data_IF_511584915364
#
_entry.id   IF_511584915364
#
_cell.length_a   1.000
_cell.length_b   1.000
_cell.length_c   1.000
_cell.angle_alpha   90.00
_cell.angle_beta   90.00
_cell.angle_gamma   90.00
#
_symmetry.space_group_name_H-M   'P 1'
#
loop_
_entity.id
_entity.type
_entity.pdbx_description
1 polymer ?
#
# COMPACT_ATOMS: atom_id res chain seq x y z
N UNK A 1 -20.45 11.25 -8.27
CA UNK A 1 -20.05 11.74 -7.03
C UNK A 1 -18.43 12.04 -7.13
N UNK A 2 -18.26 13.08 -6.18
CA UNK A 2 -16.44 13.98 -6.31
C UNK A 2 -16.11 13.19 -5.22
N UNK A 3 -14.48 13.00 -5.85
CA UNK A 3 -13.97 12.03 -4.65
C UNK A 3 -13.53 12.77 -3.50
N UNK A 4 -13.60 11.68 -2.79
CA UNK A 4 -13.39 12.31 -1.08
C UNK A 4 -11.57 12.48 -1.20
N UNK A 5 -11.59 14.08 -0.47
CA UNK A 5 -10.09 14.14 -0.07
C UNK A 5 -9.61 13.66 1.17
N UNK A 6 -8.73 13.00 1.09
CA UNK A 6 -7.53 12.38 2.36
C UNK A 6 -6.82 13.63 2.40
N UNK A 7 -6.90 13.82 4.13
CA UNK A 7 -5.74 15.08 4.52
C UNK A 7 -4.25 15.19 4.03
N UNK A 8 -3.78 15.74 3.73
CA UNK A 8 -2.35 15.73 3.44
C UNK A 8 -1.88 15.14 2.05
N UNK A 9 -2.77 14.50 1.71
CA UNK A 9 -2.86 13.53 0.18
C UNK A 9 -1.71 12.42 0.17
N UNK A 10 -1.85 12.03 0.92
CA UNK A 10 -0.80 10.63 1.23
C UNK A 10 -0.89 9.82 -0.52
N UNK A 11 0.67 9.52 -0.96
CA UNK A 11 1.00 8.85 -1.74
C UNK A 11 2.05 7.64 -1.50
N UNK A 12 1.94 6.89 -2.15
CA UNK A 12 3.08 5.73 -2.25
C UNK A 12 2.89 4.69 -1.25
N UNK A 13 1.85 4.61 -0.32
CA UNK A 13 1.51 3.63 0.53
C UNK A 13 0.24 2.69 0.52
N UNK A 14 0.25 1.90 1.83
CA UNK A 14 -0.87 1.36 1.87
C UNK A 14 -1.95 1.13 2.73
N UNK A 15 -2.90 0.42 2.84
CA UNK A 15 -4.36 0.52 3.22
C UNK A 15 -4.15 -0.57 3.81
N UNK A 16 -5.24 -0.90 5.29
CA UNK A 16 -5.51 -1.34 5.80
C UNK A 16 -6.25 -1.14 7.02
N UNK A 17 -6.87 -2.56 7.38
CA UNK A 17 -8.38 -2.09 8.19
C UNK A 17 -8.65 -2.66 9.37
N UNK A 18 -8.14 -2.42 10.78
CA UNK A 18 -8.97 -2.48 12.11
C UNK A 18 -9.55 -3.92 12.67
N UNK A 19 -9.91 -4.12 13.18
CA UNK A 19 -10.60 -5.50 13.64
C UNK A 19 -12.20 -5.03 14.23
N UNK A 20 -12.48 -3.51 14.43
CA UNK A 20 -13.39 -2.29 14.58
C UNK A 20 -13.91 -1.83 13.09
N UNK A 21 -13.00 -1.90 12.11
CA UNK A 21 -13.83 -1.58 10.59
C UNK A 21 -13.08 0.18 10.15
N UNK A 22 -12.28 0.36 11.08
CA UNK A 22 -11.36 1.55 10.97
C UNK A 22 -11.21 1.12 10.09
N UNK A 23 -10.57 2.11 8.89
CA UNK A 23 -9.67 2.21 7.59
C UNK A 23 -8.58 3.35 8.52
N UNK A 24 -7.19 2.69 7.91
CA UNK A 24 -6.45 2.94 7.93
C UNK A 24 -5.13 3.24 6.85
N UNK A 25 -4.62 4.24 6.31
CA UNK A 25 -3.81 4.71 5.19
C UNK A 25 -2.63 4.91 5.68
N UNK A 26 -1.58 4.62 5.24
CA UNK A 26 -0.03 4.71 5.31
C UNK A 26 0.29 5.56 4.24
N UNK A 27 1.51 6.23 4.20
CA UNK A 27 1.71 7.12 3.26
C UNK A 27 2.78 8.36 3.51
N UNK A 28 2.81 8.41 2.38
CA UNK A 28 3.84 10.01 2.67
C UNK A 28 3.73 11.22 1.43
N UNK A 29 4.55 11.68 1.12
CA UNK A 29 5.08 13.23 0.59
C UNK A 29 5.77 12.52 -0.60
N UNK A 30 6.72 13.66 -1.57
CA UNK A 30 7.71 12.93 -2.22
C UNK A 30 8.98 13.19 -1.50
N UNK A 31 9.26 13.33 -0.17
CA UNK A 31 10.15 13.30 0.34
C UNK A 31 10.22 12.63 1.83
N UNK A 32 10.21 13.33 3.01
CA UNK A 32 10.25 12.96 4.56
C UNK A 32 8.75 12.92 5.43
N UNK A 33 7.93 13.51 4.95
CA UNK A 33 6.50 13.57 5.32
C UNK A 33 6.03 12.10 5.31
N UNK A 34 5.98 11.39 6.74
CA UNK A 34 4.88 10.50 6.12
C UNK A 34 3.41 10.54 7.61
N UNK A 35 2.53 9.68 7.11
CA UNK A 35 1.16 9.90 7.89
C UNK A 35 0.90 8.48 8.00
N UNK A 36 0.23 8.24 9.04
CA UNK A 36 -0.99 7.30 9.33
C UNK A 36 -1.95 8.03 9.34
N UNK A 37 -3.30 8.03 8.40
CA UNK A 37 -4.76 8.32 8.23
C UNK A 37 -5.81 7.83 8.61
N UNK A 38 -6.83 7.94 9.75
CA UNK A 38 -7.44 7.25 9.99
C UNK A 38 -9.30 7.74 9.44
N UNK A 39 -10.00 6.51 9.03
CA UNK A 39 -11.44 7.19 9.20
C UNK A 39 -12.32 6.07 9.93
N UNK A 40 -12.96 6.20 10.82
CA UNK A 40 -13.65 5.53 11.72
C UNK A 40 -15.29 4.89 10.90
N UNK A 41 -15.30 6.02 10.09
CA UNK A 41 -16.99 5.56 9.04
C UNK A 41 -16.90 5.11 7.71
N UNK A 42 -15.59 4.63 7.12
CA UNK A 42 -15.65 4.20 6.16
C UNK A 42 -15.75 3.05 5.48
N UNK A 43 -16.36 2.02 6.97
CA UNK A 43 -17.10 0.71 6.79
C UNK A 43 -18.66 0.70 6.64
N UNK A 44 -19.20 2.33 6.59
CA UNK A 44 -20.75 2.31 6.56
C UNK A 44 -20.74 2.80 5.10
N UNK A 45 -21.25 1.84 4.27
CA UNK A 45 -21.62 1.96 2.80
C UNK A 45 -22.71 3.28 2.45
N UNK A 46 -23.21 3.35 3.34
CA UNK A 46 -24.17 4.54 3.04
C UNK A 46 -23.95 6.28 3.62
N UNK A 47 -23.05 6.01 3.99
CA UNK A 47 -22.14 7.78 4.16
C UNK A 47 -20.83 7.74 3.38
N UNK A 48 -20.36 9.08 3.11
CA UNK A 48 -19.41 9.79 2.70
C UNK A 48 -18.18 8.94 4.21
N UNK A 49 -17.28 8.58 3.48
CA UNK A 49 -16.06 8.59 4.67
C UNK A 49 -15.81 9.77 4.91
N UNK A 50 -14.99 9.98 5.76
CA UNK A 50 -14.17 11.53 6.77
C UNK A 50 -13.03 10.90 7.27
N UNK A 51 -12.05 11.38 7.45
CA UNK A 51 -10.88 11.22 8.11
C UNK A 51 -10.37 12.05 9.38
N UNK A 52 -11.10 11.02 10.51
CA UNK A 52 -11.36 11.34 11.39
C UNK A 52 -9.73 11.38 12.41
N UNK A 53 -8.91 10.94 12.18
CA UNK A 53 -7.29 11.50 12.53
C UNK A 53 -6.76 11.43 11.35
N UNK A 54 -5.51 11.94 11.72
CA UNK A 54 -4.39 12.18 10.92
C UNK A 54 -3.05 12.36 11.70
N UNK A 55 -2.47 11.46 11.62
CA UNK A 55 -0.78 11.15 12.63
C UNK A 55 0.16 11.61 11.81
N UNK A 56 0.98 12.23 11.93
CA UNK A 56 2.21 12.53 11.47
C UNK A 56 3.41 11.29 12.07
N UNK A 57 4.05 10.34 11.14
CA UNK A 57 5.00 9.43 11.12
C UNK A 57 6.50 9.91 10.90
N UNK A 58 7.31 9.17 11.88
CA UNK A 58 8.57 9.61 11.59
C UNK A 58 9.25 8.22 11.20
N UNK A 59 9.91 7.81 10.34
CA UNK A 59 10.93 6.65 9.79
C UNK A 59 12.30 6.88 9.58
N UNK A 60 12.68 7.95 10.28
CA UNK A 60 13.79 8.77 10.51
C UNK A 60 14.90 8.88 8.82
N UNK A 61 13.70 9.16 7.80
CA UNK A 61 14.97 9.36 6.48
C UNK A 61 13.60 9.87 5.76
N UNK A 62 13.84 9.65 3.85
CA UNK A 62 12.99 10.35 3.41
C UNK A 62 13.21 9.03 1.92
N UNK A 63 12.01 9.13 1.72
CA UNK A 63 11.27 8.12 0.66
C UNK A 63 12.65 8.28 -1.05
N UNK A 64 13.01 7.49 -1.51
CA UNK A 64 13.47 7.64 -2.99
C UNK A 64 12.93 6.98 -4.38
N UNK A 65 12.65 8.28 -4.77
CA UNK A 65 12.72 8.29 -6.42
C UNK A 65 13.83 8.16 -7.34
N UNK A 66 13.88 7.54 -8.24
CA UNK A 66 14.95 6.86 -9.24
C UNK A 66 16.34 7.11 -8.77
N UNK A 67 16.35 6.17 -7.36
CA UNK A 67 17.66 6.10 -7.11
C UNK A 67 18.96 4.92 -8.17
N UNK A 68 19.74 5.04 -7.95
CA UNK A 68 20.99 3.99 -9.09
C UNK A 68 20.06 2.33 -8.85
N UNK A 69 19.55 2.05 -7.99
CA UNK A 69 19.35 0.81 -7.70
C UNK A 69 18.21 0.08 -8.42
N UNK A 70 17.36 1.50 -8.78
CA UNK A 70 15.63 1.39 -8.98
C UNK A 70 15.53 3.07 -9.74
N UNK A 71 15.66 2.77 -11.08
CA UNK A 71 16.14 3.99 -11.88
C UNK A 71 14.57 4.19 -12.45
N UNK A 72 14.04 5.63 -12.27
CA UNK A 72 12.53 6.05 -12.67
C UNK A 72 11.44 4.58 -11.76
N UNK A 73 11.80 4.38 -10.43
CA UNK A 73 10.70 3.84 -9.39
C UNK A 73 10.93 4.52 -8.34
N UNK A 74 10.52 4.05 -6.92
CA UNK A 74 10.71 4.18 -6.00
C UNK A 74 12.00 3.05 -5.40
N UNK A 75 12.48 3.50 -4.63
CA UNK A 75 13.28 2.50 -3.49
C UNK A 75 12.41 1.13 -2.69
N UNK A 76 11.45 1.90 -2.52
CA UNK A 76 10.24 0.78 -1.89
C UNK A 76 8.76 2.06 -1.31
N UNK A 77 7.82 1.02 -1.51
CA UNK A 77 6.25 1.47 -1.14
C UNK A 77 6.38 1.87 0.43
N UNK A 78 5.82 2.64 1.12
CA UNK A 78 5.28 2.58 2.38
C UNK A 78 4.25 1.80 2.69
N UNK A 79 4.35 0.81 3.79
CA UNK A 79 3.67 -0.24 3.91
C UNK A 79 3.23 -0.20 5.22
N UNK A 80 1.97 -0.06 5.55
CA UNK A 80 0.86 0.39 6.95
C UNK A 80 0.08 -1.25 6.81
N UNK A 81 0.27 -1.90 7.84
CA UNK A 81 -0.63 -3.36 8.03
C UNK A 81 -1.01 -3.11 9.77
N UNK A 82 -2.02 -3.39 9.62
CA UNK A 82 -2.58 -3.69 11.05
C UNK A 82 -2.87 -5.25 11.39
N UNK A 83 -2.73 -5.52 12.74
CA UNK A 83 -2.50 -6.66 13.72
C UNK A 83 -4.07 -7.25 13.73
N UNK A 84 -4.32 -7.94 13.18
CA UNK A 84 -6.00 -8.49 13.43
C UNK A 84 -5.84 -9.61 13.90
N UNK A 85 -4.95 -10.27 14.57
CA UNK A 85 -4.68 -11.65 15.24
C UNK A 85 -5.74 -11.77 16.56
N UNK A 86 -6.02 -10.98 16.94
CA UNK A 86 -6.62 -11.50 18.02
C UNK A 86 -5.82 -11.33 19.15
N UNK A 87 -4.71 -11.19 19.28
CA UNK A 87 -3.96 -11.98 20.29
C UNK A 87 -3.62 -10.42 21.63
N UNK A 88 -2.48 -10.10 22.55
CA UNK A 88 -1.94 -9.18 22.92
C UNK A 88 -1.67 -7.95 22.40
N UNK A 89 -0.92 -8.03 20.89
CA UNK A 89 -1.29 -6.82 20.00
C UNK A 89 -1.75 -6.46 18.91
N UNK A 90 -3.18 -7.23 18.88
CA UNK A 90 -4.55 -6.64 18.00
C UNK A 90 -4.88 -5.50 18.29
N UNK A 91 -4.87 -4.86 16.92
CA UNK A 91 -5.27 -3.49 16.34
C UNK A 91 -4.00 -2.62 16.48
N UNK A 92 -2.49 -3.25 16.56
CA UNK A 92 -1.25 -2.19 16.71
C UNK A 92 -1.35 -2.02 14.91
N UNK A 93 -1.02 -1.22 14.64
CA UNK A 93 -0.93 -0.63 13.37
C UNK A 93 0.80 -0.41 13.17
N UNK A 94 1.61 -0.92 12.10
CA UNK A 94 3.08 -1.42 11.43
C UNK A 94 3.35 -0.79 10.61
N UNK A 95 4.02 0.47 10.25
CA UNK A 95 4.75 1.28 9.19
C UNK A 95 5.68 0.75 9.08
N UNK A 96 6.34 0.37 7.36
CA UNK A 96 7.74 -0.07 6.91
C UNK A 96 8.39 1.06 5.71
N UNK A 97 9.15 1.84 5.38
CA UNK A 97 9.32 1.94 4.25
C UNK A 97 10.90 1.52 4.29
N UNK A 98 11.42 1.75 2.78
CA UNK A 98 12.79 1.61 2.34
C UNK A 98 12.86 3.21 2.61
N UNK A 99 14.27 3.96 3.36
CA UNK A 99 14.13 5.18 3.23
C UNK A 99 15.79 5.36 3.47
N UNK A 100 16.47 6.37 2.57
CA UNK A 100 17.81 7.39 2.91
C UNK A 100 17.52 8.26 3.91
N UNK A 101 18.30 6.83 5.05
CA UNK A 101 18.14 8.05 6.46
C UNK A 101 18.98 9.28 6.70
N UNK A 102 18.88 10.33 7.33
CA UNK A 102 18.89 11.40 6.96
C UNK A 102 20.71 11.42 7.33
N UNK A 103 21.29 10.39 8.04
CA UNK A 103 22.36 10.54 8.63
C UNK A 103 23.22 10.38 7.54
N UNK A 104 22.46 9.80 6.11
CA UNK A 104 23.33 9.29 5.37
C UNK A 104 23.15 9.83 3.85
N UNK A 105 24.18 9.71 3.45
CA UNK A 105 24.46 10.46 1.99
C UNK A 105 24.23 9.68 0.26
N UNK A 106 23.85 7.86 1.21
CA UNK A 106 24.19 7.37 -0.19
C UNK A 106 23.16 6.26 0.69
N UNK A 107 22.42 5.31 -0.30
CA UNK A 107 22.18 4.10 0.33
C UNK A 107 20.91 4.12 1.04
N UNK A 108 20.33 2.84 1.38
CA UNK A 108 18.99 2.94 2.32
C UNK A 108 18.75 1.91 2.92
N UNK A 109 18.12 2.20 3.98
CA UNK A 109 17.56 0.68 4.76
C UNK A 109 16.05 0.57 5.11
N UNK A 110 15.56 -0.50 5.35
CA UNK A 110 14.45 -0.76 6.17
C UNK A 110 13.83 -0.24 7.34
N UNK A 111 13.28 0.89 7.37
CA UNK A 111 12.89 1.37 8.80
C UNK A 111 11.35 0.91 8.88
N UNK A 112 11.20 1.03 10.49
CA UNK A 112 10.24 0.27 10.93
C UNK A 112 9.53 1.38 12.01
N UNK A 113 7.88 1.50 12.09
CA UNK A 113 7.87 2.10 13.65
C UNK A 113 6.17 1.47 13.78
N UNK A 114 5.83 1.36 15.17
CA UNK A 114 4.51 0.70 15.06
C UNK A 114 3.66 1.82 16.11
N UNK A 115 2.30 1.77 16.21
CA UNK A 115 1.43 2.32 16.93
C UNK A 115 0.85 1.26 17.61
N UNK A 116 0.33 1.47 19.33
CA UNK A 116 -0.38 0.54 20.15
C UNK A 116 -1.29 1.17 20.96
N UNK A 117 -2.06 2.59 20.14
CA UNK A 117 -3.05 3.49 20.55
C UNK A 117 -3.83 3.72 19.35
N UNK A 118 -4.09 2.68 18.63
CA UNK A 118 -4.79 2.98 18.07
C UNK A 118 -4.41 3.97 16.68
N UNK A 119 -3.52 4.13 16.67
CA UNK A 119 -2.73 5.55 15.65
C UNK A 119 -2.80 7.03 15.84
N UNK A 120 -2.60 7.06 17.14
CA UNK A 120 -2.64 8.40 17.41
C UNK A 120 -1.12 8.75 17.95
N UNK A 121 -0.14 8.21 18.36
CA UNK A 121 1.29 7.81 18.81
C UNK A 121 2.00 6.97 18.16
N UNK A 122 2.93 6.98 17.40
CA UNK A 122 4.16 6.06 17.08
C UNK A 122 5.57 5.91 17.49
N UNK A 123 5.89 4.88 17.93
CA UNK A 123 7.25 4.62 18.05
C UNK A 123 8.45 5.71 17.81
N UNK A 124 9.71 5.98 18.38
CA UNK A 124 10.82 6.41 17.14
C UNK A 124 10.78 4.99 15.98
N UNK A 125 11.72 5.83 15.19
CA UNK A 125 12.01 4.45 14.10
C UNK A 125 12.59 3.90 13.98
N UNK A 126 13.05 2.88 13.95
CA UNK A 126 13.46 1.42 14.31
C UNK A 126 14.06 0.77 13.07
N UNK A 127 15.48 0.63 12.81
CA UNK A 127 16.31 -0.38 11.55
C UNK A 127 16.06 -1.69 11.66
N UNK A 128 15.34 -1.80 10.93
CA UNK A 128 15.04 -3.59 11.23
C UNK A 128 16.59 -4.50 10.30
N UNK A 129 17.10 -3.65 9.28
CA UNK A 129 18.35 -4.20 9.00
C UNK A 129 19.28 -4.20 10.17
N UNK A 130 20.17 -5.47 10.19
CA UNK A 130 20.94 -5.76 11.27
C UNK A 130 22.85 -5.66 10.73
N UNK A 131 22.38 -5.81 9.23
CA UNK A 131 24.32 -5.65 9.11
C UNK A 131 24.93 -3.96 9.71
N UNK A 132 26.14 -3.75 9.89
CA UNK A 132 26.82 -3.04 10.37
C UNK A 132 26.02 -1.62 9.17
N UNK A 133 26.32 -0.34 9.89
CA UNK A 133 25.21 0.82 9.29
C UNK A 133 26.48 1.25 8.23
N UNK A 134 26.32 0.86 7.07
CA UNK A 134 26.72 0.68 5.74
C UNK A 134 25.78 1.80 4.83
N UNK A 135 26.21 3.04 4.65
CA UNK A 135 25.49 3.62 3.75
C UNK A 135 25.76 4.01 2.18
N UNK A 136 26.43 2.82 2.09
CA UNK A 136 26.43 2.33 0.39
C UNK A 136 25.79 1.35 0.40
N UNK A 137 25.08 1.08 0.75
CA UNK A 137 24.38 -0.50 0.61
C UNK A 137 22.76 -0.36 0.56
N UNK A 138 22.37 -0.99 -0.29
CA UNK A 138 20.54 -0.55 -1.13
C UNK A 138 19.65 -1.67 -0.11
N UNK A 139 18.82 -1.63 0.63
CA UNK A 139 17.97 -2.30 1.41
C UNK A 139 16.63 -2.07 0.90
N UNK A 140 15.85 -2.21 -0.34
CA UNK A 140 14.93 -2.18 -1.22
C UNK A 140 13.80 -2.76 -1.35
N UNK A 141 12.96 -2.11 -1.51
CA UNK A 141 11.00 -3.02 -1.57
C UNK A 141 10.79 -3.28 -0.72
N UNK A 142 10.97 -2.84 0.51
CA UNK A 142 10.77 -3.66 1.85
C UNK A 142 9.10 -3.73 1.85
N UNK A 143 8.81 -5.20 2.42
CA UNK A 143 7.08 -4.99 2.78
C UNK A 143 6.86 -5.62 3.99
N UNK A 144 5.62 -5.86 4.42
CA UNK A 144 5.90 -6.59 5.58
C UNK A 144 3.80 -7.51 5.41
N UNK A 145 4.08 -8.45 6.57
CA UNK A 145 2.55 -9.19 6.86
C UNK A 145 2.50 -9.32 8.36
N UNK A 146 1.33 -9.37 8.68
CA UNK A 146 1.23 -10.12 10.20
C UNK A 146 0.21 -11.31 10.06
N UNK A 147 0.93 -12.49 11.36
CA UNK A 147 0.42 -13.46 10.84
C UNK A 147 -0.90 -13.18 11.62
N UNK A 148 -1.58 -14.75 11.82
CA UNK A 148 -2.91 -14.92 12.71
C UNK A 148 -2.12 -15.04 14.27
N UNK A 149 -1.37 -15.39 14.32
CA UNK A 149 -0.77 -15.47 15.80
C UNK A 149 0.76 -14.29 16.29
N UNK A 150 0.24 -13.00 15.59
CA UNK A 150 1.02 -11.67 15.98
C UNK A 150 1.85 -11.61 15.45
N UNK A 151 2.63 -12.78 14.96
CA UNK A 151 4.11 -12.53 14.56
C UNK A 151 4.22 -11.46 13.20
N UNK A 152 5.02 -10.64 13.14
CA UNK A 152 5.62 -9.61 11.89
C UNK A 152 6.10 -10.49 10.92
N UNK A 153 6.41 -10.39 9.68
CA UNK A 153 7.13 -10.85 8.89
C UNK A 153 7.41 -10.15 8.18
N UNK A 154 8.53 -9.12 7.91
CA UNK A 154 9.36 -8.78 6.57
C UNK A 154 10.10 -9.06 5.98
N UNK A 155 10.38 -8.68 4.38
CA UNK A 155 11.08 -8.89 3.55
C UNK A 155 11.46 -8.11 2.56
N UNK A 156 12.69 -8.07 1.98
CA UNK A 156 13.38 -7.05 1.49
C UNK A 156 13.98 -7.48 0.26
N UNK A 157 14.78 -6.14 -0.54
CA UNK A 157 16.06 -6.39 -1.50
C UNK A 157 17.25 -6.03 -1.04
N UNK A 158 18.15 -6.65 -1.13
CA UNK A 158 19.34 -6.38 -0.40
C UNK A 158 20.67 -6.49 -1.15
N UNK A 159 21.56 -5.59 -1.29
CA UNK A 159 22.92 -5.52 -1.69
C UNK A 159 23.78 -5.88 -0.74
N UNK A 160 23.75 -5.88 0.04
CA UNK A 160 24.99 -6.04 0.99
C UNK A 160 25.68 -7.25 1.17
N UNK A 161 25.94 -8.07 0.26
CA UNK A 161 26.93 -9.22 0.41
C UNK A 161 27.61 -8.93 -1.17
N UNK A 162 26.67 -7.65 -1.98
CA UNK A 162 27.13 -7.83 -3.72
C UNK A 162 28.53 -6.71 -3.67
N UNK A 163 29.59 -7.18 -3.89
CA UNK A 163 30.82 -6.48 -4.42
C UNK A 163 30.80 -5.48 -4.96
N UNK A 164 29.84 -5.55 -6.02
CA UNK A 164 29.31 -4.47 -7.50
C UNK A 164 28.29 -3.40 -7.06
N UNK A 165 27.95 -3.55 -5.82
CA UNK A 165 26.37 -3.03 -4.59
C UNK A 165 25.27 -2.84 -5.94
N UNK A 166 25.05 -3.92 -6.85
CA UNK A 166 24.12 -4.21 -7.61
C UNK A 166 23.08 -5.64 -7.41
N UNK A 167 24.08 -6.56 -7.35
CA UNK A 167 23.43 -8.09 -7.00
C UNK A 167 22.61 -7.81 -5.67
N UNK A 168 21.50 -8.10 -5.85
CA UNK A 168 20.71 -7.83 -4.99
C UNK A 168 20.02 -9.89 -4.66
N UNK A 169 19.60 -9.81 -3.32
CA UNK A 169 18.81 -10.82 -2.65
C UNK A 169 17.97 -10.67 -1.28
N UNK A 170 17.09 -11.36 -2.18
CA UNK A 170 16.37 -11.42 -0.75
C UNK A 170 16.14 -11.79 0.44
N UNK A 171 15.68 -10.72 1.39
CA UNK A 171 16.10 -10.81 2.87
C UNK A 171 14.69 -11.14 3.48
N UNK A 172 14.98 -12.04 4.66
CA UNK A 172 13.49 -11.99 5.39
C UNK A 172 14.21 -11.65 7.24
N UNK A 173 13.33 -11.38 7.97
CA UNK A 173 13.27 -10.97 9.32
C UNK A 173 11.93 -11.34 10.09
N UNK A 174 11.44 -11.46 11.01
CA UNK A 174 10.63 -11.11 11.77
C UNK A 174 11.01 -10.76 13.08
N UNK A 175 9.37 -10.52 13.26
CA UNK A 175 9.27 -10.11 14.98
C UNK A 175 8.06 -10.55 16.06
N UNK A 176 8.27 -11.19 16.94
CA UNK A 176 7.54 -12.10 18.13
C UNK A 176 6.46 -11.30 19.00
N UNK A 177 7.20 -9.71 19.18
CA UNK A 177 6.76 -9.17 20.40
C UNK A 177 6.24 -8.00 19.80
N UNK A 178 5.53 -8.15 18.73
CA UNK A 178 4.66 -6.67 17.71
C UNK A 178 5.21 -5.93 17.54
N UNK A 179 6.68 -6.33 17.22
CA UNK A 179 7.77 -4.92 16.56
C UNK A 179 8.67 -4.46 17.63
N UNK A 180 8.68 -5.06 18.64
CA UNK A 180 9.90 -3.90 19.73
C UNK A 180 11.37 -4.34 19.19
N UNK A 181 11.38 -6.36 19.10
CA UNK A 181 12.64 -7.02 18.80
C UNK A 181 12.46 -7.40 17.03
N UNK A 182 13.75 -7.31 16.63
CA UNK A 182 13.35 -8.35 15.20
C UNK A 182 14.41 -9.20 15.33
N UNK A 183 14.28 -10.42 14.54
CA UNK A 183 15.49 -11.69 14.25
C UNK A 183 16.23 -11.01 13.33
N UNK A 184 17.74 -12.04 13.48
CA UNK A 184 18.65 -11.69 12.75
C UNK A 184 18.34 -12.02 10.97
N UNK A 185 18.60 -11.08 10.05
CA UNK A 185 18.19 -10.81 9.21
C UNK A 185 18.82 -12.12 7.95
N UNK A 186 17.82 -12.87 7.68
CA UNK A 186 18.61 -14.32 6.42
C UNK A 186 18.25 -14.02 5.30
N UNK A 187 19.08 -14.40 4.60
CA UNK A 187 19.52 -14.26 3.11
C UNK A 187 18.35 -15.38 2.52
N UNK A 188 17.46 -15.24 1.42
CA UNK A 188 16.15 -16.10 0.98
C UNK A 188 16.12 -16.83 -0.55
N UNK A 189 17.31 -15.90 -1.15
CA UNK A 189 17.70 -16.18 -2.32
C UNK A 189 18.97 -16.34 -2.75
N UNK A 190 19.52 -16.64 -4.19
CA UNK A 190 20.32 -16.81 -4.76
C UNK A 190 20.60 -15.44 -5.32
N UNK A 191 22.21 -14.68 -5.36
CA UNK A 191 22.15 -12.99 -6.00
C UNK A 191 21.58 -12.94 -7.51
N UNK A 192 21.03 -12.24 -7.67
CA UNK A 192 20.72 -11.47 -8.89
C UNK A 192 20.58 -10.19 -9.35
N UNK A 193 21.10 -9.73 -10.46
CA UNK A 193 20.98 -8.29 -11.14
C UNK A 193 19.48 -7.97 -12.10
N UNK A 194 19.32 -6.88 -10.50
CA UNK A 194 17.71 -6.43 -11.28
C UNK A 194 18.08 -5.59 -12.44
N UNK A 195 19.08 -5.82 -13.17
CA UNK A 195 19.06 -4.37 -14.57
C UNK A 195 19.36 -5.47 -15.73
N UNK A 196 18.61 -6.67 -15.35
CA UNK A 196 18.53 -7.76 -16.66
C UNK A 196 16.98 -7.90 -16.94
N UNK A 197 16.80 -8.30 -17.80
CA UNK A 197 15.39 -8.82 -18.19
C UNK A 197 14.84 -7.67 -19.92
N UNK A 198 13.35 -7.79 -19.79
CA UNK A 198 13.22 -8.02 -21.20
C UNK A 198 12.94 -6.58 -21.78
N UNK A 199 12.76 -6.30 -23.10
CA UNK A 199 14.18 -6.88 -24.47
C UNK A 199 15.39 -6.03 -23.95
N UNK A 200 15.91 -5.14 -23.07
CA UNK A 200 16.55 -4.49 -22.32
C UNK A 200 16.42 -3.83 -21.22
N UNK A 201 16.34 -3.97 -19.92
CA UNK A 201 15.89 -3.25 -18.97
C UNK A 201 16.93 -2.69 -17.83
N UNK A 202 16.67 -1.66 -17.28
CA UNK A 202 17.72 -1.02 -15.87
C UNK A 202 17.09 -1.22 -15.11
N UNK A 203 16.03 -1.97 -14.70
CA UNK A 203 14.91 -2.13 -13.50
C UNK A 203 14.08 -3.21 -13.02
N UNK A 204 13.82 -3.81 -12.14
CA UNK A 204 12.87 -5.38 -11.98
C UNK A 204 12.28 -4.75 -11.24
N UNK A 205 10.88 -4.82 -11.83
CA UNK A 205 9.07 -4.46 -11.26
C UNK A 205 9.44 -2.99 -10.51
N UNK A 206 8.55 -2.77 -9.65
CA UNK A 206 8.48 -2.07 -8.33
C UNK A 206 7.65 -2.33 -7.22
N UNK A 207 7.16 -3.80 -6.91
CA UNK A 207 6.69 -4.40 -6.08
C UNK A 207 7.35 -5.76 -5.72
N UNK A 208 7.07 -6.01 -4.62
CA UNK A 208 7.21 -7.74 -4.41
C UNK A 208 6.33 -7.59 -2.85
N UNK A 209 6.01 -8.78 -2.82
CA UNK A 209 4.63 -8.72 -1.45
C UNK A 209 5.01 -10.22 -0.45
N UNK A 210 4.11 -10.38 0.97
CA UNK A 210 4.66 -11.35 1.15
C UNK A 210 3.13 -11.62 2.34
N UNK A 211 2.28 -12.44 2.34
CA UNK A 211 1.04 -12.83 2.85
C UNK A 211 1.55 -14.36 4.29
N UNK A 212 1.23 -13.87 5.33
CA UNK A 212 1.82 -14.99 6.64
C UNK A 212 0.17 -15.67 7.09
N UNK A 213 0.67 -16.50 7.79
CA UNK A 213 -0.02 -17.55 8.14
C UNK A 213 0.88 -18.05 9.12
N UNK A 214 0.46 -19.05 10.34
CA UNK A 214 0.99 -19.42 12.34
C UNK A 214 2.24 -19.65 11.73
N UNK A 215 2.53 -20.32 10.33
CA UNK A 215 3.97 -21.36 10.58
C UNK A 215 4.89 -20.19 9.74
N UNK A 216 4.84 -19.30 8.79
CA UNK A 216 5.70 -18.70 8.15
C UNK A 216 4.68 -17.41 6.99
N UNK A 217 5.87 -16.88 6.37
CA UNK A 217 5.57 -16.38 5.14
C UNK A 217 5.62 -16.82 3.64
N UNK A 218 4.25 -16.35 2.95
CA UNK A 218 4.41 -16.66 1.64
C UNK A 218 4.84 -15.77 0.60
N UNK A 219 6.02 -15.05 -0.07
CA UNK A 219 6.57 -14.44 -0.70
C UNK A 219 6.71 -14.27 -2.51
N UNK A 220 5.78 -13.12 -3.09
CA UNK A 220 6.21 -13.50 -4.51
C UNK A 220 6.93 -12.20 -4.53
N UNK A 221 8.30 -12.28 -5.52
CA UNK A 221 9.29 -11.32 -5.77
C UNK A 221 9.46 -11.34 -7.57
N UNK A 222 9.73 -10.57 -8.08
CA UNK A 222 10.81 -10.24 -8.92
C UNK A 222 12.24 -10.58 -8.84
N UNK A 223 12.92 -11.51 -9.83
CA UNK A 223 14.46 -11.83 -9.65
C UNK A 223 14.78 -12.35 -11.09
N UNK A 224 16.24 -12.42 -11.91
CA UNK A 224 16.60 -12.67 -12.98
C UNK A 224 17.38 -13.73 -12.71
N UNK A 225 16.89 -15.06 -12.29
CA UNK A 225 17.48 -15.98 -12.21
C UNK A 225 18.08 -17.20 -13.75
N UNK A 226 17.23 -16.68 -14.29
CA UNK A 226 16.85 -17.83 -15.45
C UNK A 226 18.22 -17.56 -16.56
N UNK A 227 19.05 -17.55 -17.14
CA UNK A 227 19.95 -17.87 -18.02
C UNK A 227 18.83 -17.72 -19.58
N UNK A 228 19.05 -16.67 -20.70
CA UNK A 228 18.70 -17.02 -21.59
C UNK A 228 19.60 -17.18 -22.97
N UNK A 229 20.20 -18.26 -23.10
CA UNK A 229 21.42 -18.06 -24.50
C UNK A 229 20.99 -17.63 -25.61
N UNK A 230 19.93 -17.55 -26.23
CA UNK A 230 19.02 -17.08 -27.38
C UNK A 230 19.55 -15.11 -27.61
N UNK A 231 19.19 -14.72 -26.11
CA UNK A 231 19.46 -13.11 -25.88
C UNK A 231 21.13 -13.01 -24.79
N UNK A 232 21.80 -13.91 -24.34
CA UNK A 232 22.66 -13.65 -24.04
C UNK A 232 22.63 -12.69 -22.61
N UNK A 233 21.52 -13.31 -22.00
CA UNK A 233 20.65 -11.97 -20.73
C UNK A 233 20.38 -12.91 -19.92
N UNK A 234 19.65 -12.70 -18.35
CA UNK A 234 19.11 -13.25 -17.65
C UNK A 234 17.41 -12.58 -17.80
N UNK A 235 16.58 -13.41 -17.80
CA UNK A 235 15.13 -13.37 -17.79
C UNK A 235 14.45 -13.04 -16.74
N UNK A 236 13.66 -11.59 -16.72
CA UNK A 236 12.86 -10.79 -15.53
C UNK A 236 11.52 -11.90 -15.32
N UNK A 237 11.59 -12.63 -13.98
CA UNK A 237 10.48 -13.40 -13.88
C UNK A 237 10.01 -13.37 -12.38
N UNK A 238 8.78 -13.56 -12.21
CA UNK A 238 8.39 -13.76 -10.56
C UNK A 238 8.18 -15.10 -10.32
N UNK A 239 9.27 -15.07 -8.80
CA UNK A 239 9.40 -16.38 -7.65
C UNK A 239 8.54 -16.27 -7.07
N UNK A 240 7.75 -17.14 -6.40
CA UNK A 240 7.49 -17.19 -4.77
C UNK A 240 8.61 -18.51 -4.36
N UNK A 241 8.78 -17.66 -2.77
CA UNK A 241 9.20 -18.35 -1.22
C UNK A 241 9.03 -18.86 -0.59
N UNK A 242 8.63 -19.39 0.05
CA UNK A 242 8.43 -19.50 1.65
C UNK A 242 9.13 -19.27 2.50
N UNK A 243 8.97 -18.07 3.28
CA UNK A 243 9.90 -18.12 4.58
C UNK A 243 9.26 -18.51 6.26
N UNK A 244 9.99 -18.82 6.76
CA UNK A 244 9.85 -18.51 8.27
C UNK A 244 10.89 -18.54 9.61
N UNK A 245 10.86 -18.38 10.55
CA UNK A 245 11.15 -18.46 11.65
C UNK A 245 12.59 -19.65 11.78
N UNK A 246 11.94 -20.69 11.81
CA UNK A 246 12.52 -21.94 12.12
C UNK A 246 12.38 -22.63 10.45
N UNK A 247 13.51 -22.30 10.38
CA UNK A 247 13.65 -23.85 8.67
C UNK A 247 14.28 -25.22 9.09
N UNK A 248 14.07 -26.01 8.21
CA UNK A 248 13.08 -25.64 6.93
C UNK A 248 12.05 -25.41 7.34
N UNK A 249 11.19 -24.55 6.31
CA UNK A 249 10.00 -24.45 6.52
C UNK A 249 8.86 -25.50 6.61
N UNK A 250 8.50 -25.85 7.37
CA UNK A 250 8.15 -27.06 7.55
C UNK A 250 6.35 -27.11 7.55
N UNK A 251 5.81 -27.36 6.73
CA UNK A 251 4.18 -26.75 6.15
C UNK A 251 4.24 -27.37 4.62
N UNK A 252 3.12 -28.15 4.49
CA UNK A 252 3.04 -28.14 3.16
C UNK A 252 2.59 -27.10 2.49
N UNK A 253 2.85 -27.10 1.42
CA UNK A 253 2.57 -25.86 0.12
C UNK A 253 0.99 -25.64 0.24
N UNK A 254 0.34 -24.83 0.58
CA UNK A 254 -1.18 -24.97 0.92
C UNK A 254 -0.96 -25.03 -0.68
N UNK A 255 -2.24 -26.59 -1.16
CA UNK A 255 -3.29 -26.40 -1.53
C UNK A 255 -4.16 -25.71 -2.02
N UNK A 256 -4.06 -24.97 -3.22
CA UNK A 256 -4.89 -23.49 -3.73
C UNK A 256 -6.41 -24.41 -3.04
N UNK A 257 -7.34 -23.65 -2.66
CA UNK A 257 -8.53 -24.36 -2.29
C UNK A 257 -9.16 -23.44 -3.75
N UNK A 258 -9.82 -24.06 -4.47
CA UNK A 258 -10.22 -23.62 -5.54
C UNK A 258 -11.31 -22.74 -5.31
N UNK A 259 -11.21 -21.36 -5.18
CA UNK A 259 -12.42 -20.05 -4.86
C UNK A 259 -13.34 -20.46 -6.02
N UNK A 260 -14.79 -20.75 -5.44
CA UNK A 260 -16.00 -20.75 -6.23
C UNK A 260 -16.14 -19.71 -7.35
N UNK A 261 -15.46 -19.91 -8.87
CA UNK A 261 -16.12 -19.38 -9.72
C UNK A 261 -17.59 -18.48 -9.27
N UNK A 262 -17.76 -17.39 -9.62
CA UNK A 262 -19.36 -17.00 -9.08
C UNK A 262 -19.99 -17.58 -9.88
N UNK A 263 -21.13 -17.81 -9.58
CA UNK A 263 -21.81 -18.21 -10.89
C UNK A 263 -22.61 -17.46 -10.85
N UNK A 264 -22.71 -16.87 -12.61
CA UNK A 264 -23.29 -15.72 -13.20
C UNK A 264 -24.83 -16.43 -12.62
N UNK A 265 -25.62 -15.33 -11.58
CA UNK A 265 -26.73 -14.96 -11.59
C UNK A 265 -27.28 -14.50 -13.22
N UNK A 266 -28.53 -15.32 -14.73
CA UNK A 266 -28.78 -14.64 -15.22
C UNK A 266 -29.75 -13.46 -14.87
N UNK A 267 -28.89 -12.39 -15.47
CA UNK A 267 -29.74 -11.01 -15.13
C UNK A 267 -31.19 -11.09 -15.81
N UNK A 268 -31.87 -10.82 -15.45
CA UNK A 268 -33.48 -10.58 -16.32
C UNK A 268 -33.33 -9.65 -17.29
N UNK A 269 -33.99 -9.93 -18.16
CA UNK A 269 -33.81 -8.96 -19.52
C UNK A 269 -34.72 -8.36 -19.07
N UNK A 270 -34.85 -6.53 -18.92
CA UNK A 270 -36.29 -5.89 -18.87
C UNK A 270 -36.99 -6.29 -19.90
N UNK A 271 -38.15 -6.79 -19.58
CA UNK A 271 -38.93 -6.19 -20.39
C UNK A 271 -39.62 -5.14 -21.24
N UNK A 272 -39.34 -4.61 -22.59
CA UNK A 272 -39.79 -3.37 -23.12
C UNK A 272 -41.37 -2.67 -22.84
N UNK A 273 -40.96 -1.85 -21.93
CA UNK A 273 -42.07 -1.15 -21.29
C UNK A 273 -43.01 -0.26 -22.66
N UNK A 274 -44.42 -0.61 -22.93
CA UNK A 274 -44.55 0.00 -23.83
C UNK A 274 -44.67 1.64 -24.06
N UNK A 275 -44.30 2.18 -25.01
CA UNK A 275 -43.82 3.74 -25.67
C UNK A 275 -45.34 4.23 -25.56
N UNK A 276 -45.04 5.36 -24.67
CA UNK A 276 -46.77 6.09 -24.67
C UNK A 276 -46.67 6.86 -26.46
N UNK A 277 -47.83 6.72 -27.09
CA UNK A 277 -48.52 7.58 -28.11
C UNK A 277 -47.89 9.06 -27.63
N UNK A 278 -47.14 9.73 -29.03
CA UNK A 278 -47.24 11.18 -28.59
C UNK A 278 -48.54 11.63 -28.37
N UNK A 279 -48.77 12.91 -27.80
CA UNK A 279 -49.49 13.82 -27.60
C UNK A 279 -49.47 15.12 -28.47
N UNK A 280 -50.56 15.25 -29.09
CA UNK A 280 -50.16 16.59 -30.20
C UNK A 280 -50.20 17.36 -29.10
N UNK A 281 -49.28 18.28 -30.14
CA UNK A 281 -48.20 19.63 -29.40
C UNK A 281 -49.29 20.89 -29.09
N UNK A 282 -50.06 21.49 -28.18
CA UNK A 282 -51.10 22.98 -28.34
C UNK A 282 -50.57 23.74 -28.93
N UNK A 283 -51.19 24.76 -29.74
CA UNK A 283 -50.80 26.03 -30.61
C UNK A 283 -50.57 27.21 -29.31
N UNK A 284 -49.86 28.00 -30.08
CA UNK A 284 -49.73 29.00 -28.80
C UNK A 284 -50.31 29.92 -28.84
N UNK A 285 -50.68 30.29 -27.60
CA UNK A 285 -51.70 31.37 -26.93
C UNK A 285 -51.07 33.01 -27.28
N UNK A 286 -51.48 33.92 -27.56
CA UNK A 286 -51.29 35.29 -28.05
C UNK A 286 -50.79 35.85 -26.63
N UNK A 287 -49.92 36.36 -26.19
CA UNK A 287 -49.39 37.02 -25.43
C UNK A 287 -50.15 38.39 -24.50
N UNK A 288 -50.61 38.13 -23.58
CA UNK A 288 -51.56 39.68 -23.31
C UNK A 288 -50.84 40.64 -22.91
N UNK A 289 -51.29 41.97 -23.75
CA UNK A 289 -50.45 43.33 -23.63
C UNK A 289 -50.87 43.89 -22.05
N UNK A 290 -49.96 44.17 -21.22
CA UNK A 290 -49.45 44.81 -20.11
C UNK A 290 -50.56 46.08 -19.97
N UNK A 291 -51.67 46.12 -18.97
CA UNK A 291 -52.60 47.50 -18.11
C UNK A 291 -51.33 48.34 -17.53
N UNK A 292 -51.22 49.35 -17.95
CA UNK A 292 -51.03 50.43 -16.91
C UNK A 292 -51.58 50.72 -15.26
N UNK A 293 -50.60 50.84 -14.85
CA UNK A 293 -50.98 50.54 -13.02
C UNK A 293 -51.13 52.19 -12.92
N UNK A 294 -52.72 52.36 -12.57
CA UNK A 294 -52.86 53.53 -11.45
C UNK A 294 -52.27 54.26 -10.77
N UNK A 295 -52.76 55.65 -10.59
CA UNK A 295 -51.66 56.33 -9.82
C UNK A 295 -52.83 56.52 -7.96
N UNK A 296 -51.64 56.42 -6.87
CA UNK A 296 -52.63 56.83 -5.65
C UNK A 296 -53.49 58.01 -5.79
N UNK A 297 -54.32 58.17 -5.39
CA UNK A 297 -55.30 59.70 -4.71
C UNK A 297 -54.32 60.44 -3.59
N UNK A 298 -54.78 61.70 -3.08
CA UNK A 298 -53.89 62.57 -2.16
C UNK A 298 -54.74 62.19 -0.79
N UNK A 299 -54.22 62.49 0.58
CA UNK A 299 -54.68 61.92 1.39
C UNK A 299 -55.38 63.70 1.78
N UNK A 300 -56.33 63.98 2.41
CA UNK A 300 -56.59 64.67 2.86
C UNK A 300 -56.11 65.25 4.15
N UNK A 301 -55.91 67.19 4.42
CA UNK A 301 -55.48 67.47 5.79
C UNK A 301 -56.40 67.75 6.06
N UNK A 302 -56.22 67.69 7.66
CA UNK A 302 -57.08 68.93 8.72
C UNK A 302 -56.44 68.37 10.16
#
# INVERSE_FOLDING_TARGET
MSPVNIPNSPVWGTLDVDTNGNLFIGGGDFGSSFWCVRSSNAQNGNVTPTFDQVTSVDLGGSVLFGAPINPGGLAGQIFLAVDRSGTATNNNIYMLATVQQFTASNGSDVMFVRSTDGGLTFSPPLRITDDPVNQNKWHWFGTLAVAPNGRIDAVWLDTRNAANNTDSQLFYSWSTDGGVTWAPNVAVSNPFNPFEGYPVQNKIGDYITIVSDDTGGDVAYSATFNFNPGTGQHEEDVYYVRVCPDPPCGGPTPTPTPTATPTVTPTVTPTATPTATPRPTPTPRRQPTPRSRPTPRPRPVT
#
